data_IF_304016750352
#
_entry.id   IF_304016750352
#
_cell.length_a   1.000
_cell.length_b   1.000
_cell.length_c   1.000
_cell.angle_alpha   90.00
_cell.angle_beta   90.00
_cell.angle_gamma   90.00
#
_symmetry.space_group_name_H-M   'P 1'
#
loop_
_entity.id
_entity.type
_entity.pdbx_description
1 polymer ?
#
# COMPACT_ATOMS: atom_id res chain seq x y z
N UNK A 1 -0.74 55.56 -23.29
CA UNK A 1 -1.45 54.74 -22.12
C UNK A 1 -2.38 53.78 -22.96
N UNK A 2 -2.43 52.74 -23.02
CA UNK A 2 -3.26 51.84 -24.21
C UNK A 2 -4.62 51.88 -23.36
N UNK A 3 -5.93 52.39 -24.33
CA UNK A 3 -7.34 51.78 -24.17
C UNK A 3 -7.41 50.62 -25.13
N UNK A 4 -8.00 50.56 -23.98
CA UNK A 4 -8.44 48.98 -24.53
C UNK A 4 -9.69 49.21 -24.20
N UNK A 5 -10.76 48.75 -25.40
CA UNK A 5 -12.03 48.97 -26.15
C UNK A 5 -12.79 47.73 -25.34
N UNK A 6 -13.78 48.17 -24.54
CA UNK A 6 -15.00 46.99 -24.07
C UNK A 6 -15.81 47.13 -25.42
N UNK A 7 -16.13 45.87 -25.64
CA UNK A 7 -17.52 45.94 -26.19
C UNK A 7 -18.52 44.69 -25.77
N UNK A 8 -19.91 44.34 -26.02
CA UNK A 8 -20.69 43.35 -25.14
C UNK A 8 -20.81 42.16 -25.68
N UNK A 9 -21.56 41.44 -24.50
CA UNK A 9 -22.93 40.01 -25.12
C UNK A 9 -23.93 40.22 -26.07
N UNK A 10 -24.53 39.15 -26.94
CA UNK A 10 -25.52 38.63 -26.39
C UNK A 10 -26.55 37.74 -26.30
N UNK A 11 -27.43 37.14 -25.66
CA UNK A 11 -27.79 36.13 -25.41
C UNK A 11 -28.52 35.09 -26.48
N UNK A 12 -28.69 34.08 -25.70
CA UNK A 12 -29.98 33.11 -26.16
C UNK A 12 -29.98 32.07 -25.91
N UNK A 13 -30.28 30.75 -25.35
CA UNK A 13 -31.40 30.54 -24.68
C UNK A 13 -32.47 29.60 -25.30
N UNK A 14 -32.36 28.66 -24.30
CA UNK A 14 -33.15 27.32 -24.30
C UNK A 14 -32.89 26.09 -23.20
N UNK A 15 -33.65 26.09 -21.97
CA UNK A 15 -35.01 25.29 -21.66
C UNK A 15 -34.37 23.85 -21.97
N UNK A 16 -33.96 22.78 -21.13
CA UNK A 16 -35.40 21.90 -20.63
C UNK A 16 -35.33 21.16 -19.41
N UNK A 17 -36.36 21.02 -18.54
CA UNK A 17 -36.29 20.40 -17.07
C UNK A 17 -36.50 19.25 -17.36
N UNK A 18 -36.25 18.65 -16.11
CA UNK A 18 -36.47 17.30 -15.22
C UNK A 18 -37.42 16.56 -15.86
N UNK A 19 -37.44 15.01 -15.97
CA UNK A 19 -38.79 14.50 -15.75
C UNK A 19 -37.93 12.89 -16.23
N UNK A 20 -37.73 12.04 -15.01
CA UNK A 20 -38.50 11.23 -14.33
C UNK A 20 -38.55 10.16 -14.94
N UNK A 21 -38.68 8.93 -14.93
CA UNK A 21 -39.06 7.81 -14.87
C UNK A 21 -40.04 6.92 -15.79
N UNK A 22 -39.43 5.95 -16.90
CA UNK A 22 -40.71 4.61 -16.89
C UNK A 22 -39.70 3.40 -17.76
N UNK A 23 -39.31 2.65 -16.94
CA UNK A 23 -39.79 1.25 -16.66
C UNK A 23 -40.85 1.04 -18.37
N UNK A 24 -40.36 -0.26 -19.19
CA UNK A 24 -40.84 -1.68 -19.34
C UNK A 24 -40.10 -2.09 -20.40
N UNK A 25 -39.60 -3.50 -19.64
CA UNK A 25 -39.37 -4.73 -20.25
C UNK A 25 -39.63 -5.21 -21.73
N UNK A 26 -39.04 -5.66 -22.51
CA UNK A 26 -39.29 -7.09 -22.91
C UNK A 26 -38.10 -7.70 -24.12
N UNK A 27 -37.96 -8.90 -23.73
CA UNK A 27 -37.99 -10.11 -24.87
C UNK A 27 -36.38 -10.32 -25.03
N UNK A 28 -36.02 -11.15 -24.53
CA UNK A 28 -35.53 -12.59 -25.09
C UNK A 28 -34.73 -12.93 -26.09
N UNK A 29 -33.17 -13.41 -25.91
CA UNK A 29 -32.97 -14.96 -26.57
C UNK A 29 -31.44 -14.74 -26.93
N UNK A 30 -30.83 -15.98 -25.99
CA UNK A 30 -30.20 -16.81 -26.37
C UNK A 30 -29.15 -16.39 -27.32
N UNK A 31 -27.64 -17.36 -26.06
CA UNK A 31 -26.47 -17.48 -27.24
C UNK A 31 -25.40 -16.58 -26.69
N UNK A 32 -23.85 -16.92 -26.21
CA UNK A 32 -22.76 -16.49 -26.03
C UNK A 32 -22.13 -16.69 -24.68
N UNK A 33 -21.86 -18.15 -24.90
CA UNK A 33 -20.52 -17.99 -23.36
C UNK A 33 -19.42 -17.24 -23.78
N UNK A 34 -19.24 -16.14 -23.34
CA UNK A 34 -17.58 -15.87 -23.01
C UNK A 34 -17.27 -15.84 -21.60
N UNK A 35 -16.11 -16.50 -21.45
CA UNK A 35 -15.57 -16.53 -20.22
C UNK A 35 -14.86 -15.44 -20.02
N UNK A 36 -14.67 -14.53 -19.85
CA UNK A 36 -13.88 -13.65 -19.05
C UNK A 36 -13.33 -13.80 -17.98
N UNK A 37 -11.83 -14.67 -18.97
CA UNK A 37 -10.86 -14.59 -17.36
C UNK A 37 -10.58 -13.40 -17.33
N UNK A 38 -11.18 -13.11 -15.74
CA UNK A 38 -10.40 -12.03 -14.90
C UNK A 38 -9.36 -12.64 -14.80
N UNK A 39 -8.18 -12.11 -15.03
CA UNK A 39 -6.76 -11.74 -15.23
C UNK A 39 -7.08 -11.68 -13.79
N UNK A 40 -6.44 -12.20 -13.00
CA UNK A 40 -6.05 -12.07 -11.72
C UNK A 40 -4.53 -11.62 -11.82
N UNK A 41 -4.39 -10.00 -11.71
CA UNK A 41 -2.59 -9.28 -11.59
C UNK A 41 -2.46 -9.88 -9.92
N UNK A 42 -2.37 -10.98 -10.27
CA UNK A 42 -1.09 -11.33 -9.15
C UNK A 42 0.00 -10.65 -9.49
N UNK A 43 0.20 -9.42 -8.39
CA UNK A 43 1.21 -8.53 -8.59
C UNK A 43 2.02 -9.87 -7.97
N UNK A 44 3.17 -10.92 -8.93
CA UNK A 44 4.15 -11.54 -8.32
C UNK A 44 4.61 -10.96 -7.46
N UNK A 45 4.70 -10.89 -6.30
CA UNK A 45 5.64 -10.13 -5.40
C UNK A 45 6.29 -10.96 -5.15
N UNK A 46 8.10 -10.49 -5.67
CA UNK A 46 8.89 -10.89 -5.38
C UNK A 46 9.50 -10.77 -4.08
N UNK A 47 8.73 -11.62 -3.47
CA UNK A 47 9.39 -11.72 -1.55
C UNK A 47 10.76 -11.89 -1.31
N UNK A 48 10.86 -11.15 -0.85
CA UNK A 48 12.36 -10.91 -0.14
C UNK A 48 12.73 -11.77 0.83
N UNK A 49 12.80 -13.24 0.66
CA UNK A 49 13.41 -14.05 1.99
C UNK A 49 14.71 -14.09 1.82
N UNK A 50 15.42 -14.23 2.82
CA UNK A 50 17.03 -14.03 3.29
C UNK A 50 16.78 -15.78 2.79
N UNK A 51 17.67 -15.79 2.15
CA UNK A 51 17.80 -17.62 2.01
C UNK A 51 16.63 -18.09 1.84
N UNK A 52 15.13 -18.17 1.62
CA UNK A 52 14.34 -19.11 1.27
C UNK A 52 13.42 -18.65 2.72
N UNK A 53 14.17 -18.12 4.21
CA UNK A 53 13.28 -17.96 5.12
C UNK A 53 12.71 -16.44 5.54
N UNK A 54 11.24 -16.37 5.73
CA UNK A 54 10.73 -15.01 6.13
C UNK A 54 11.33 -14.73 7.50
N UNK A 55 11.78 -13.30 7.62
CA UNK A 55 12.70 -12.30 8.38
C UNK A 55 11.18 -11.59 9.30
N UNK A 56 10.38 -11.85 9.28
CA UNK A 56 9.41 -10.91 10.06
C UNK A 56 8.70 -12.16 11.13
N UNK A 57 8.70 -12.37 12.41
CA UNK A 57 8.47 -12.85 13.26
C UNK A 57 7.02 -12.44 13.46
N UNK A 58 6.94 -11.26 13.91
CA UNK A 58 5.74 -10.85 14.71
C UNK A 58 5.37 -9.51 14.46
N UNK A 59 3.99 -9.26 13.56
CA UNK A 59 3.83 -7.91 13.54
C UNK A 59 2.56 -7.20 14.45
N UNK A 60 3.03 -6.30 15.53
CA UNK A 60 2.05 -5.53 16.06
C UNK A 60 1.37 -4.97 15.63
N UNK A 61 -0.03 -4.88 15.65
CA UNK A 61 -0.95 -3.56 15.34
C UNK A 61 -1.36 -2.95 16.46
N UNK A 62 -0.73 -1.60 16.55
CA UNK A 62 -1.24 -0.68 17.75
C UNK A 62 -2.40 0.10 17.74
N UNK A 63 -3.65 0.10 18.32
CA UNK A 63 -4.87 0.71 17.59
C UNK A 63 -5.60 1.68 19.25
N UNK A 64 -5.81 2.19 18.96
CA UNK A 64 -6.78 2.91 20.04
C UNK A 64 -8.35 2.52 19.97
N UNK A 65 -9.00 2.60 21.25
CA UNK A 65 -10.56 2.10 20.88
C UNK A 65 -11.08 3.44 21.57
N UNK A 66 -10.54 4.81 21.80
CA UNK A 66 -11.32 5.82 22.30
C UNK A 66 -10.29 6.98 21.99
N UNK A 67 -11.16 7.73 20.93
CA UNK A 67 -9.94 8.64 20.77
C UNK A 67 -10.61 10.30 19.86
N UNK A 68 -10.74 11.71 20.81
CA UNK A 68 -11.10 12.68 20.07
C UNK A 68 -10.20 13.27 19.63
N UNK A 69 -9.85 13.11 18.41
CA UNK A 69 -9.12 14.36 17.28
C UNK A 69 -10.30 14.79 16.14
N UNK A 70 -10.15 16.42 15.95
CA UNK A 70 -11.47 16.60 15.27
C UNK A 70 -11.52 16.52 14.00
N UNK A 71 -10.04 15.43 13.53
CA UNK A 71 -9.60 15.34 11.89
C UNK A 71 -9.86 13.58 12.41
N UNK A 72 -9.45 13.31 13.49
CA UNK A 72 -9.02 11.40 14.07
C UNK A 72 -10.33 10.78 14.06
N UNK A 73 -11.53 10.71 13.74
CA UNK A 73 -12.79 10.14 14.18
C UNK A 73 -12.44 9.12 12.64
N UNK A 74 -11.69 9.88 11.39
CA UNK A 74 -10.94 8.58 10.70
C UNK A 74 -10.02 7.57 10.92
N UNK A 75 -9.07 8.04 11.55
CA UNK A 75 -7.94 7.00 12.38
C UNK A 75 -8.12 6.08 12.65
N UNK A 76 -9.29 6.35 13.91
CA UNK A 76 -9.94 5.25 14.32
C UNK A 76 -10.91 4.47 13.20
N UNK A 77 -11.62 4.56 12.48
CA UNK A 77 -12.72 3.89 11.83
C UNK A 77 -11.82 3.20 10.65
N UNK A 78 -10.78 3.79 10.08
CA UNK A 78 -10.48 2.84 9.33
C UNK A 78 -9.16 1.50 9.72
N UNK A 79 -8.52 2.16 10.67
CA UNK A 79 -7.74 1.06 11.06
C UNK A 79 -8.79 -0.17 12.11
N UNK A 80 -9.90 0.35 12.50
CA UNK A 80 -10.80 -0.63 12.93
C UNK A 80 -11.51 -1.68 11.72
N UNK A 81 -11.34 -0.83 10.25
CA UNK A 81 -12.22 -1.46 9.53
C UNK A 81 -11.13 -2.56 8.58
N UNK A 82 -10.23 -1.70 8.82
CA UNK A 82 -8.89 -2.95 8.68
C UNK A 82 -8.62 -4.18 9.13
N UNK A 83 -8.70 -4.23 10.88
CA UNK A 83 -8.89 -4.99 11.87
C UNK A 83 -10.49 -5.62 11.41
N UNK A 84 -11.35 -5.82 10.85
CA UNK A 84 -12.06 -6.60 10.77
C UNK A 84 -12.53 -7.13 9.10
N UNK A 85 -11.86 -6.45 8.51
CA UNK A 85 -11.81 -7.50 6.85
C UNK A 85 -10.41 -7.87 6.86
N UNK A 86 -9.93 -7.15 6.71
CA UNK A 86 -7.97 -7.60 6.10
C UNK A 86 -7.33 -8.09 7.23
N UNK A 87 -6.96 -8.01 8.71
CA UNK A 87 -6.36 -8.70 9.01
C UNK A 87 -6.73 -10.05 9.30
N UNK A 88 -7.32 -10.66 9.14
CA UNK A 88 -8.24 -11.84 9.19
C UNK A 88 -7.22 -12.78 8.28
N UNK A 89 -7.95 -12.04 6.61
CA UNK A 89 -7.62 -12.49 5.29
C UNK A 89 -5.34 -12.38 5.56
N UNK A 90 -5.24 -11.52 6.02
CA UNK A 90 -3.84 -11.72 6.19
C UNK A 90 -3.07 -12.48 6.93
N UNK A 91 -3.60 -12.75 7.98
CA UNK A 91 -3.53 -13.91 8.78
C UNK A 91 -3.17 -15.42 8.10
N UNK A 92 -4.20 -15.25 7.48
CA UNK A 92 -4.82 -16.77 6.84
C UNK A 92 -3.69 -17.18 5.74
N UNK A 93 -3.68 -15.87 4.97
CA UNK A 93 -2.02 -16.02 4.18
C UNK A 93 -0.71 -15.93 4.16
N UNK A 94 -0.48 -15.99 5.75
CA UNK A 94 0.44 -15.50 6.37
C UNK A 94 0.66 -16.51 7.68
N UNK A 95 0.39 -18.07 7.43
CA UNK A 95 0.43 -18.77 9.17
C UNK A 95 1.79 -18.86 9.56
N UNK A 96 3.04 -18.13 9.03
CA UNK A 96 4.20 -18.42 9.61
C UNK A 96 4.71 -16.93 10.32
N UNK A 97 3.54 -15.99 10.46
CA UNK A 97 3.39 -14.28 10.86
C UNK A 97 2.98 -14.43 12.15
N UNK A 98 3.19 -14.31 13.81
CA UNK A 98 2.65 -14.04 14.62
C UNK A 98 2.11 -12.95 14.54
N UNK A 99 0.61 -12.38 14.30
CA UNK A 99 -0.14 -11.45 13.77
C UNK A 99 -0.58 -10.92 15.34
N UNK A 100 -0.34 -9.40 16.27
CA UNK A 100 -0.90 -8.89 17.45
C UNK A 100 -1.77 -8.04 17.52
N UNK A 101 -2.71 -7.99 17.43
CA UNK A 101 -3.24 -6.51 17.95
C UNK A 101 -3.68 -5.81 19.19
N UNK A 102 -2.56 -4.67 19.81
CA UNK A 102 -3.05 -4.62 21.21
C UNK A 102 -3.40 -2.77 20.95
N UNK A 103 -3.70 -2.78 22.00
CA UNK A 103 -4.98 -1.62 22.85
C UNK A 103 -4.16 -0.71 23.39
N UNK A 104 -3.39 0.39 22.72
CA UNK A 104 -2.36 1.62 23.39
C UNK A 104 -3.50 2.93 23.50
N UNK A 105 -3.87 3.45 24.60
CA UNK A 105 -4.80 4.48 24.61
C UNK A 105 -3.85 5.88 24.64
N UNK A 106 -4.44 6.53 24.06
CA UNK A 106 -3.37 7.82 23.94
C UNK A 106 -2.50 8.14 23.07
N UNK A 107 -1.85 7.05 22.07
CA UNK A 107 -1.04 7.03 21.52
C UNK A 107 -1.68 6.93 19.94
N UNK A 108 -0.96 7.25 18.95
CA UNK A 108 -1.12 7.19 17.38
C UNK A 108 -1.35 5.78 17.21
N UNK A 109 -1.98 5.33 16.16
CA UNK A 109 -1.89 3.94 15.25
C UNK A 109 -0.38 3.74 14.82
N UNK A 110 -0.35 2.66 15.51
CA UNK A 110 1.21 2.00 14.46
C UNK A 110 1.31 0.60 13.82
N UNK A 111 1.93 0.20 13.13
CA UNK A 111 2.39 -1.08 12.82
C UNK A 111 3.74 -1.48 13.08
N UNK A 112 4.10 -1.91 13.80
CA UNK A 112 5.26 -2.45 14.75
C UNK A 112 5.53 -4.12 14.08
N UNK A 113 6.70 -4.40 12.86
CA UNK A 113 7.26 -5.86 12.71
C UNK A 113 8.62 -6.24 13.88
N UNK A 114 8.49 -6.97 14.12
CA UNK A 114 9.78 -7.63 15.07
C UNK A 114 10.68 -8.59 14.13
N UNK A 115 11.24 -8.81 13.76
CA UNK A 115 12.53 -9.15 12.92
C UNK A 115 13.59 -10.35 13.80
N UNK A 116 13.86 -11.40 12.91
CA UNK A 116 14.60 -12.46 13.48
C UNK A 116 15.77 -11.82 14.17
N UNK A 117 16.48 -10.89 13.42
CA UNK A 117 17.17 -9.87 13.73
C UNK A 117 17.19 -9.09 15.05
N UNK A 118 16.32 -9.45 15.54
CA UNK A 118 15.79 -8.45 16.45
C UNK A 118 15.79 -7.13 16.47
N UNK A 119 16.20 -6.61 15.88
CA UNK A 119 15.63 -4.95 15.19
C UNK A 119 13.93 -5.15 15.03
N UNK A 120 13.60 -3.83 15.00
CA UNK A 120 12.28 -3.56 14.84
C UNK A 120 12.00 -2.22 13.98
N UNK A 121 11.00 -2.51 13.49
CA UNK A 121 10.33 -1.43 12.09
C UNK A 121 8.80 -0.78 12.83
N UNK A 122 9.41 0.28 13.70
CA UNK A 122 7.99 1.16 13.30
C UNK A 122 7.27 1.90 12.09
N UNK A 123 5.97 1.70 12.28
CA UNK A 123 5.43 2.57 10.68
C UNK A 123 4.08 3.11 11.29
N UNK A 124 4.23 4.68 11.13
CA UNK A 124 2.69 4.95 11.92
C UNK A 124 1.75 4.84 10.82
N UNK A 125 0.43 4.99 11.42
CA UNK A 125 -0.35 4.96 10.26
C UNK A 125 -1.40 6.02 10.66
N UNK A 126 -1.32 6.93 11.05
CA UNK A 126 -2.24 8.23 10.84
C UNK A 126 -2.59 8.37 9.24
N UNK A 127 -3.75 8.96 9.38
CA UNK A 127 -4.79 9.25 8.05
C UNK A 127 -4.61 8.29 6.98
N UNK A 128 -3.91 7.13 6.99
CA UNK A 128 -4.02 6.52 6.10
C UNK A 128 -5.63 5.80 5.85
N UNK A 129 -5.96 4.47 4.29
CA UNK A 129 -7.04 4.10 3.89
C UNK A 129 -6.28 3.05 4.11
N UNK A 130 -7.33 1.66 4.77
CA UNK A 130 -7.67 0.49 5.40
C UNK A 130 -6.35 -0.33 4.19
N UNK A 131 -6.58 -0.11 2.63
CA UNK A 131 -5.44 -0.55 1.59
C UNK A 131 -4.13 -0.25 1.82
N UNK A 132 -3.99 1.17 2.17
CA UNK A 132 -3.04 1.63 2.60
C UNK A 132 -2.06 1.07 3.49
N UNK A 133 -2.73 1.14 4.90
CA UNK A 133 -2.27 -0.34 6.00
C UNK A 133 -1.60 -1.78 5.00
N UNK A 134 -2.74 -2.25 4.36
CA UNK A 134 -2.35 -3.31 3.85
C UNK A 134 -0.84 -3.40 3.42
N UNK A 135 -1.30 -2.14 2.72
CA UNK A 135 0.09 -1.88 1.48
C UNK A 135 1.64 -1.64 2.20
N UNK A 136 1.65 -0.82 4.16
CA UNK A 136 2.48 -0.52 4.44
C UNK A 136 2.50 -2.08 5.44
N UNK A 137 1.40 -2.54 5.89
CA UNK A 137 1.78 -4.15 6.27
C UNK A 137 2.58 -4.88 5.25
N UNK A 138 2.29 -5.30 4.09
CA UNK A 138 2.50 -6.03 2.99
C UNK A 138 4.38 -5.45 2.61
N UNK A 139 4.56 -4.15 2.84
CA UNK A 139 6.50 -3.81 2.75
C UNK A 139 6.96 -4.09 4.09
N UNK A 140 6.13 -4.19 5.40
CA UNK A 140 7.30 -4.51 6.72
C UNK A 140 7.48 -6.36 6.35
N UNK A 141 6.33 -6.84 6.05
CA UNK A 141 6.36 -8.38 5.73
C UNK A 141 7.47 -8.51 4.27
N UNK A 142 7.38 -7.76 3.55
CA UNK A 142 8.99 -8.25 2.76
C UNK A 142 10.14 -7.24 2.88
N UNK A 143 10.17 -6.34 4.24
CA UNK A 143 11.27 -6.44 4.59
C UNK A 143 12.38 -7.11 5.22
N UNK A 144 13.83 -7.00 5.22
CA UNK A 144 14.13 -7.82 6.26
C UNK A 144 14.90 -7.56 7.71
N UNK A 145 14.46 -5.81 7.91
CA UNK A 145 14.68 -5.59 9.79
C UNK A 145 15.82 -4.98 9.42
N UNK A 146 16.54 -4.68 8.36
CA UNK A 146 18.73 -3.85 8.20
C UNK A 146 17.77 -2.14 8.29
N UNK A 147 18.93 -1.91 9.21
CA UNK A 147 18.40 -0.27 9.28
C UNK A 147 18.58 0.11 7.27
N UNK A 148 17.69 0.90 7.08
CA UNK A 148 17.56 1.67 5.67
C UNK A 148 19.14 2.78 6.06
N UNK A 149 20.07 2.47 5.29
CA UNK A 149 21.43 3.18 5.10
C UNK A 149 21.40 4.08 3.52
N UNK A 150 21.75 4.87 3.34
CA UNK A 150 22.07 5.04 2.24
C UNK A 150 23.77 4.22 1.61
N UNK A 151 22.83 3.58 0.18
CA UNK A 151 24.68 3.04 -0.25
C UNK A 151 25.36 3.90 -0.52
N UNK A 152 26.85 4.03 -1.19
CA UNK A 152 27.49 5.08 -2.15
C UNK A 152 26.95 4.68 -3.68
N UNK A 153 27.22 3.31 -3.62
CA UNK A 153 27.14 2.34 -4.69
C UNK A 153 25.77 1.67 -5.64
N UNK A 154 25.60 1.53 -6.51
CA UNK A 154 23.69 0.86 -6.53
C UNK A 154 24.45 -0.94 -6.30
N UNK A 155 25.93 -1.02 -7.18
CA UNK A 155 26.19 -2.59 -6.51
C UNK A 155 27.26 -2.29 -5.58
N UNK A 156 27.27 -3.87 -4.50
CA UNK A 156 28.32 -3.72 -4.21
C UNK A 156 28.54 -5.61 -4.13
N UNK A 157 29.45 -5.46 -4.96
CA UNK A 157 30.39 -6.67 -4.75
C UNK A 157 31.56 -7.19 -3.94
N UNK A 158 31.67 -8.01 -3.52
CA UNK A 158 33.14 -8.65 -2.87
C UNK A 158 34.06 -8.99 -3.67
N UNK A 159 33.61 -9.44 -4.63
CA UNK A 159 35.07 -9.53 -5.72
C UNK A 159 34.49 -8.34 -6.71
N UNK A 160 35.29 -7.56 -7.17
CA UNK A 160 35.12 -6.68 -8.12
C UNK A 160 35.60 -7.27 -9.43
N UNK A 161 37.03 -8.28 -9.36
CA UNK A 161 37.62 -8.59 -10.35
C UNK A 161 37.77 -10.30 -10.83
N UNK A 162 37.53 -10.88 -11.53
CA UNK A 162 37.41 -12.44 -11.91
C UNK A 162 39.11 -12.67 -11.79
N UNK A 163 39.88 -11.84 -12.89
CA UNK A 163 40.57 -12.26 -13.29
C UNK A 163 42.29 -11.77 -12.39
N UNK A 164 41.65 -10.90 -11.81
CA UNK A 164 42.76 -9.84 -11.07
C UNK A 164 42.89 -8.70 -11.07
N UNK A 165 43.16 -7.70 -10.63
CA UNK A 165 42.47 -6.13 -10.84
C UNK A 165 43.92 -5.77 -11.38
N UNK A 166 43.76 -4.95 -12.53
CA UNK A 166 44.58 -3.95 -13.34
C UNK A 166 45.80 -3.39 -12.19
N UNK A 167 47.55 -3.88 -12.54
CA UNK A 167 48.56 -2.95 -11.88
C UNK A 167 49.25 -2.79 -13.45
N UNK A 168 49.98 -1.54 -12.58
CA UNK A 168 50.94 -0.77 -13.81
C UNK A 168 52.29 -1.76 -13.83
N UNK A 169 52.86 -2.18 -13.07
CA UNK A 169 53.65 -2.96 -13.02
C UNK A 169 53.34 -4.61 -14.17
N UNK A 170 52.78 -5.09 -14.57
CA UNK A 170 52.69 -6.26 -15.71
C UNK A 170 53.47 -5.46 -16.84
N UNK A 171 55.05 -6.27 -16.76
CA UNK A 171 56.24 -6.02 -18.02
C UNK A 171 55.64 -7.35 -18.40
N UNK A 172 54.91 -7.53 -19.74
CA UNK A 172 54.80 -8.70 -20.72
C UNK A 172 56.03 -8.87 -21.29
#
# INVERSE_FOLDING_TARGET
MRFILLRPKPNLGCLFVCLCSSFLQDHLRVFGSSNTSTSSLTLDFEQMSQRGVWQLRKLTVSYCNWGGSSKGISCLSMCRAFMESHLQTFKESNPQLEVVAELNRGQHPFLKGSYKNKNERVVSVMNMTPEDVLLCATRLRNSLGRKVVKLKTRHVTKHPSVQGTWTTDLQI
#
